data_IF_467533488786
#
_entry.id   IF_467533488786
#
_cell.length_a   1.000
_cell.length_b   1.000
_cell.length_c   1.000
_cell.angle_alpha   90.00
_cell.angle_beta   90.00
_cell.angle_gamma   90.00
#
_symmetry.space_group_name_H-M   'P 1'
#
loop_
_entity.id
_entity.type
_entity.pdbx_description
1 polymer ?
#
# COMPACT_ATOMS: atom_id res chain seq x y z
N UNK A 1 -51.62 -9.87 3.48
CA UNK A 1 -50.20 -9.92 4.56
C UNK A 1 -48.82 -9.61 3.83
N UNK A 2 -49.10 -10.38 3.11
CA UNK A 2 -47.49 -10.30 2.16
C UNK A 2 -46.82 -8.97 1.82
N UNK A 3 -47.84 -8.17 1.38
CA UNK A 3 -47.01 -6.98 0.99
C UNK A 3 -46.42 -5.96 2.10
N UNK A 4 -47.77 -6.34 2.95
CA UNK A 4 -47.03 -5.24 4.65
C UNK A 4 -46.11 -5.99 5.48
N UNK A 5 -45.67 -7.28 5.07
CA UNK A 5 -44.39 -7.75 5.81
C UNK A 5 -43.47 -7.33 4.93
N UNK A 6 -43.06 -8.01 3.43
CA UNK A 6 -42.35 -7.20 2.79
C UNK A 6 -42.13 -5.39 2.99
N UNK A 7 -43.08 -4.97 2.85
CA UNK A 7 -42.66 -3.34 3.77
C UNK A 7 -41.81 -3.14 4.98
N UNK A 8 -42.62 -4.01 6.11
CA UNK A 8 -41.31 -3.91 6.90
C UNK A 8 -40.35 -4.41 7.05
N UNK A 9 -40.15 -5.57 6.12
CA UNK A 9 -38.65 -6.22 6.22
C UNK A 9 -37.85 -4.58 5.48
N UNK A 10 -38.09 -4.29 4.36
CA UNK A 10 -37.58 -3.48 3.58
C UNK A 10 -37.51 -2.17 3.95
N UNK A 11 -38.40 -1.51 5.20
CA UNK A 11 -37.96 -0.05 6.32
C UNK A 11 -37.27 -0.60 7.24
N UNK A 12 -36.97 -2.05 7.78
CA UNK A 12 -35.99 -2.40 8.65
C UNK A 12 -34.13 -2.94 8.18
N UNK A 13 -34.35 -3.49 6.61
CA UNK A 13 -33.07 -3.12 6.06
C UNK A 13 -32.59 -1.67 5.77
N UNK A 14 -33.75 -0.84 5.38
CA UNK A 14 -32.98 0.90 5.05
C UNK A 14 -32.78 1.47 6.73
N UNK A 15 -33.26 0.75 7.56
CA UNK A 15 -32.93 1.36 8.91
C UNK A 15 -30.86 0.52 8.96
N UNK A 16 -31.17 -0.52 9.00
CA UNK A 16 -29.48 -1.04 9.09
C UNK A 16 -28.67 -0.85 8.42
N UNK A 17 -29.09 -0.49 6.82
CA UNK A 17 -27.88 0.49 5.74
C UNK A 17 -27.31 1.24 6.70
N UNK A 18 -28.58 2.58 7.15
CA UNK A 18 -28.43 3.74 7.94
C UNK A 18 -27.58 3.73 8.73
N UNK A 19 -27.85 2.48 9.43
CA UNK A 19 -26.62 2.53 10.49
C UNK A 19 -25.24 1.92 10.82
N UNK A 20 -25.16 1.11 9.15
CA UNK A 20 -23.90 0.53 9.51
C UNK A 20 -23.68 1.05 7.61
N UNK A 21 -23.44 2.27 7.40
CA UNK A 21 -22.40 3.33 6.25
C UNK A 21 -21.53 2.51 5.65
N UNK A 22 -20.74 1.91 6.58
CA UNK A 22 -20.02 1.58 5.82
C UNK A 22 -19.26 -0.17 5.87
N UNK A 23 -20.54 -0.94 5.95
CA UNK A 23 -20.26 -1.88 5.34
C UNK A 23 -20.97 -2.10 3.64
N UNK A 24 -20.65 -2.91 2.86
CA UNK A 24 -21.21 -3.75 1.36
C UNK A 24 -22.14 -4.27 1.48
N UNK A 25 -23.68 -4.11 0.86
CA UNK A 25 -24.52 -4.63 1.09
C UNK A 25 -24.55 -5.96 -0.26
N UNK A 26 -24.57 -7.21 0.24
CA UNK A 26 -24.26 -8.59 -0.63
C UNK A 26 -25.97 -8.15 -1.07
N UNK A 27 -26.13 -8.46 -2.53
CA UNK A 27 -27.72 -8.83 -3.22
C UNK A 27 -27.78 -10.04 -2.87
N UNK A 28 -28.99 -10.58 -3.15
CA UNK A 28 -29.39 -11.81 -3.03
C UNK A 28 -28.78 -12.87 -3.95
N UNK A 29 -28.87 -12.43 -5.36
CA UNK A 29 -27.75 -13.42 -6.12
C UNK A 29 -26.11 -13.43 -5.84
N UNK A 30 -25.88 -12.67 -5.05
CA UNK A 30 -24.38 -12.56 -4.18
C UNK A 30 -25.01 -13.77 -3.85
N UNK A 31 -25.50 -13.59 -2.45
CA UNK A 31 -25.92 -14.63 -1.29
C UNK A 31 -26.02 -16.18 -1.62
N UNK A 32 -26.76 -16.07 -2.87
CA UNK A 32 -27.46 -17.22 -3.55
C UNK A 32 -26.07 -18.06 -4.18
N UNK A 33 -25.19 -17.51 -4.57
CA UNK A 33 -23.66 -17.79 -4.97
C UNK A 33 -22.85 -18.78 -4.12
N UNK A 34 -22.49 -17.46 -2.96
CA UNK A 34 -21.93 -17.55 -1.86
C UNK A 34 -22.40 -19.36 -1.83
N UNK A 35 -23.59 -19.52 -1.44
CA UNK A 35 -24.79 -20.82 -0.69
C UNK A 35 -24.59 -21.93 -1.94
N UNK A 36 -24.79 -21.80 -3.33
CA UNK A 36 -24.90 -22.69 -4.20
C UNK A 36 -23.60 -23.39 -5.03
N UNK A 37 -21.86 -23.25 -3.92
CA UNK A 37 -21.11 -23.99 -4.41
C UNK A 37 -21.17 -25.40 -3.57
N UNK A 38 -21.80 -26.21 -4.02
CA UNK A 38 -21.76 -27.33 -3.47
C UNK A 38 -20.25 -28.21 -3.73
N UNK A 39 -19.18 -27.61 -2.47
CA UNK A 39 -18.01 -28.77 -2.38
C UNK A 39 -18.24 -30.12 -2.09
N UNK A 40 -17.86 -31.01 -3.29
CA UNK A 40 -17.12 -31.97 -2.81
C UNK A 40 -16.64 -31.85 -1.40
N UNK A 41 -17.01 -32.96 -0.78
CA UNK A 41 -16.80 -33.35 0.90
C UNK A 41 -15.42 -33.54 0.91
N UNK A 42 -14.34 -33.01 1.32
CA UNK A 42 -13.48 -32.84 2.28
C UNK A 42 -13.80 -32.30 3.58
N UNK A 43 -13.61 -32.99 4.82
CA UNK A 43 -14.09 -32.90 6.03
C UNK A 43 -12.42 -31.57 6.54
N UNK A 44 -13.57 -30.64 6.58
CA UNK A 44 -13.12 -30.08 8.22
C UNK A 44 -13.60 -29.37 9.30
N UNK A 45 -13.76 -29.83 10.35
CA UNK A 45 -14.41 -30.07 11.41
C UNK A 45 -15.29 -28.31 11.66
N UNK A 46 -16.54 -27.79 11.74
CA UNK A 46 -17.57 -26.71 11.81
C UNK A 46 -16.90 -26.23 13.30
N UNK A 47 -16.05 -24.73 13.28
CA UNK A 47 -16.16 -24.09 14.31
C UNK A 47 -17.68 -23.21 14.44
N UNK A 48 -18.52 -23.57 15.14
CA UNK A 48 -19.59 -22.98 15.49
C UNK A 48 -19.36 -21.34 15.87
N UNK A 49 -20.34 -20.47 15.47
CA UNK A 49 -19.91 -19.27 15.65
C UNK A 49 -20.74 -19.35 17.02
N UNK A 50 -20.31 -18.43 18.00
CA UNK A 50 -20.84 -18.08 19.48
C UNK A 50 -22.70 -17.41 19.08
N UNK A 51 -23.40 -18.01 19.61
CA UNK A 51 -24.61 -17.39 20.17
C UNK A 51 -24.61 -16.46 21.13
N UNK A 52 -25.31 -15.43 21.03
CA UNK A 52 -25.42 -14.25 22.21
C UNK A 52 -26.18 -15.23 23.57
N UNK A 53 -25.68 -16.00 24.49
CA UNK A 53 -26.09 -15.93 25.54
C UNK A 53 -25.46 -14.80 26.81
N UNK A 54 -26.67 -13.93 26.90
CA UNK A 54 -26.43 -12.74 27.94
C UNK A 54 -27.28 -13.43 28.88
N UNK A 55 -26.29 -14.12 29.96
CA UNK A 55 -26.73 -14.28 31.22
C UNK A 55 -26.41 -13.29 32.44
N UNK A 56 -27.39 -12.93 32.51
CA UNK A 56 -27.08 -11.71 33.82
C UNK A 56 -26.61 -12.47 35.13
N UNK A 57 -25.47 -12.36 35.97
CA UNK A 57 -24.94 -12.54 36.95
C UNK A 57 -24.68 -11.46 37.74
N UNK A 58 -25.42 -10.98 38.28
CA UNK A 58 -25.46 -9.77 39.67
C UNK A 58 -24.20 -10.14 40.48
N UNK A 59 -23.10 -9.52 40.83
CA UNK A 59 -22.80 -8.90 42.22
C UNK A 59 -22.11 -7.64 42.41
N UNK A 60 -22.57 -7.68 43.39
CA UNK A 60 -22.60 -6.26 44.68
C UNK A 60 -20.71 -6.14 44.50
N UNK A 61 -21.25 -4.41 45.15
CA UNK A 61 -19.35 -3.72 45.16
C UNK A 61 -18.29 -3.97 46.18
N UNK A 62 -17.69 -4.59 45.80
CA UNK A 62 -16.46 -4.94 46.69
C UNK A 62 -15.76 -3.41 46.54
N UNK A 63 -15.33 -2.58 47.26
CA UNK A 63 -14.10 -1.62 47.49
C UNK A 63 -13.08 -1.46 47.76
N UNK A 64 -11.91 -1.90 46.90
CA UNK A 64 -10.34 -1.83 47.00
C UNK A 64 -9.81 -1.85 46.34
N UNK A 65 -9.09 -0.51 45.74
CA UNK A 65 -8.21 0.40 45.25
C UNK A 65 -6.92 -0.56 44.77
N UNK A 66 -6.61 -1.42 44.64
CA UNK A 66 -5.08 -2.02 44.30
C UNK A 66 -4.09 -0.57 43.53
N UNK A 67 -3.42 -0.14 44.77
CA UNK A 67 -2.35 0.72 44.34
C UNK A 67 -1.37 -0.16 43.50
N UNK A 68 -0.96 0.16 42.33
CA UNK A 68 -0.12 -0.43 41.19
C UNK A 68 1.13 -0.35 42.30
N UNK A 69 2.76 -1.01 42.56
CA UNK A 69 3.65 -0.87 42.92
C UNK A 69 4.04 -0.27 41.96
N UNK A 70 5.20 1.08 41.67
CA UNK A 70 6.00 1.51 41.16
C UNK A 70 7.07 0.79 40.34
N UNK A 71 7.17 -0.87 39.98
CA UNK A 71 8.16 -1.49 39.79
C UNK A 71 9.34 -0.36 38.45
N UNK A 72 10.35 -0.12 38.49
CA UNK A 72 11.02 0.61 37.97
C UNK A 72 11.91 -0.88 36.58
N UNK A 73 11.35 -1.12 36.23
CA UNK A 73 11.56 -1.83 34.93
C UNK A 73 12.10 -1.40 34.09
N UNK A 74 13.61 -1.73 33.79
CA UNK A 74 14.59 -0.34 33.29
C UNK A 74 14.55 -1.68 31.46
N UNK A 75 13.50 -1.75 30.67
CA UNK A 75 13.58 -2.30 29.38
C UNK A 75 14.54 -2.42 29.04
N UNK A 76 15.07 -2.98 27.80
CA UNK A 76 15.95 -3.99 26.91
C UNK A 76 16.08 -2.12 25.99
N UNK A 77 14.62 -1.85 25.66
CA UNK A 77 14.70 -0.74 24.46
C UNK A 77 15.39 0.79 25.43
N UNK A 78 14.66 1.10 26.88
CA UNK A 78 15.38 1.88 27.42
C UNK A 78 16.81 1.58 28.06
N UNK A 79 17.78 0.55 27.65
CA UNK A 79 19.03 1.02 27.88
C UNK A 79 19.94 0.64 26.97
N UNK A 80 19.39 0.94 25.96
CA UNK A 80 20.47 1.30 24.46
C UNK A 80 20.99 2.77 24.63
N UNK A 81 22.23 2.66 24.17
CA UNK A 81 23.43 3.30 24.06
C UNK A 81 23.51 4.43 23.13
N UNK A 82 22.77 3.50 21.62
CA UNK A 82 22.71 4.53 20.38
C UNK A 82 21.21 4.90 20.38
N UNK A 83 20.82 5.95 20.17
CA UNK A 83 20.04 6.75 20.36
C UNK A 83 19.95 7.80 19.13
N UNK A 84 19.53 7.63 18.30
CA UNK A 84 19.07 8.90 17.00
C UNK A 84 20.64 8.66 16.05
N UNK A 85 21.18 7.56 16.00
CA UNK A 85 22.43 7.88 15.30
C UNK A 85 21.81 7.68 13.82
N UNK A 86 22.28 8.60 13.08
CA UNK A 86 22.59 8.56 11.87
C UNK A 86 23.69 7.54 11.33
N UNK A 87 22.73 6.39 10.07
CA UNK A 87 23.24 5.62 9.76
C UNK A 87 23.54 5.71 8.36
N UNK A 88 23.27 6.51 7.44
CA UNK A 88 23.29 6.54 6.39
C UNK A 88 22.95 8.16 5.87
N UNK A 89 23.76 9.06 5.04
CA UNK A 89 23.39 10.12 4.36
C UNK A 89 23.03 10.16 2.80
N UNK A 90 22.43 10.30 2.30
CA UNK A 90 22.37 11.01 0.36
C UNK A 90 22.55 12.26 0.30
N UNK A 91 22.75 12.48 -0.62
CA UNK A 91 23.11 14.08 -1.70
C UNK A 91 24.10 14.55 -0.70
N UNK A 92 24.95 14.26 0.12
CA UNK A 92 25.73 15.06 1.08
C UNK A 92 26.41 16.52 0.10
N UNK A 93 25.53 17.85 0.67
CA UNK A 93 26.60 18.79 -0.08
C UNK A 93 27.33 18.57 1.04
N UNK A 94 28.66 19.13 0.59
CA UNK A 94 29.50 19.95 2.04
C UNK A 94 28.88 21.26 2.05
N UNK A 95 28.14 21.24 2.87
CA UNK A 95 27.50 22.85 3.56
C UNK A 95 28.65 23.62 3.81
N UNK A 96 28.92 24.78 3.32
CA UNK A 96 29.57 26.22 3.53
C UNK A 96 29.55 25.99 5.12
N UNK A 97 30.68 25.97 5.51
CA UNK A 97 30.99 26.70 6.73
C UNK A 97 30.09 26.92 7.54
N UNK A 98 29.27 26.27 8.21
CA UNK A 98 28.31 26.98 9.37
C UNK A 98 28.69 26.00 10.28
N UNK A 99 29.38 25.70 11.32
CA UNK A 99 30.13 25.61 12.27
C UNK A 99 28.94 26.20 13.40
N UNK A 100 27.98 25.01 13.73
CA UNK A 100 27.37 24.92 14.64
C UNK A 100 27.59 23.66 15.59
N UNK A 101 28.60 24.11 16.27
CA UNK A 101 29.25 22.68 17.19
C UNK A 101 28.18 21.87 18.07
N UNK A 102 28.40 20.89 17.90
CA UNK A 102 27.93 19.55 18.57
C UNK A 102 28.05 20.20 20.38
N UNK A 103 27.19 20.75 20.56
CA UNK A 103 27.26 21.04 22.04
C UNK A 103 25.36 21.49 22.93
N UNK A 104 24.57 20.81 22.62
CA UNK A 104 23.46 20.59 23.27
C UNK A 104 22.92 19.29 23.94
N UNK A 105 24.33 18.81 24.67
CA UNK A 105 24.05 18.02 25.99
C UNK A 105 24.25 19.09 27.17
N UNK A 106 23.00 19.00 27.66
CA UNK A 106 22.62 19.20 28.89
C UNK A 106 22.19 21.23 29.17
N UNK A 107 21.16 21.10 29.07
CA UNK A 107 20.34 22.28 29.66
C UNK A 107 18.88 21.66 29.90
N UNK A 108 18.54 21.11 30.84
CA UNK A 108 17.39 21.26 31.95
C UNK A 108 16.69 22.30 32.30
N UNK A 109 15.74 23.13 31.68
CA UNK A 109 15.12 23.85 32.66
C UNK A 109 15.95 25.56 31.92
N UNK A 110 15.11 25.65 30.22
CA UNK A 110 14.60 26.99 30.35
C UNK A 110 13.57 26.91 28.92
N UNK A 111 12.27 27.51 29.76
CA UNK A 111 10.87 28.34 29.66
C UNK A 111 11.14 28.69 28.03
N UNK A 112 9.52 27.86 27.51
CA UNK A 112 9.00 28.41 26.48
C UNK A 112 9.98 28.24 25.12
N UNK A 113 10.36 27.43 24.85
CA UNK A 113 10.26 27.86 23.21
C UNK A 113 9.28 28.09 21.99
N UNK A 114 9.17 29.49 22.21
CA UNK A 114 7.85 30.06 20.80
C UNK A 114 8.58 29.11 19.52
N UNK A 115 6.95 28.16 19.22
CA UNK A 115 6.99 27.24 18.32
C UNK A 115 7.59 28.29 17.41
N UNK A 116 8.65 28.37 16.57
CA UNK A 116 9.08 28.61 15.27
C UNK A 116 8.14 28.77 14.38
N UNK A 117 7.66 29.73 13.90
CA UNK A 117 6.98 29.73 12.73
C UNK A 117 7.10 29.27 11.53
N UNK A 118 7.19 27.83 11.16
CA UNK A 118 7.94 27.20 10.23
C UNK A 118 7.02 27.06 9.34
N UNK A 119 7.77 27.05 7.85
CA UNK A 119 6.56 27.37 6.80
C UNK A 119 6.17 25.90 6.43
N UNK A 120 4.70 26.34 6.42
CA UNK A 120 3.56 25.42 6.26
C UNK A 120 3.97 24.50 4.91
N UNK A 121 4.38 23.33 5.05
CA UNK A 121 3.66 22.54 3.61
C UNK A 121 2.73 22.44 2.95
N UNK A 122 2.70 22.61 1.46
CA UNK A 122 0.63 21.68 0.81
C UNK A 122 0.82 20.24 0.80
N UNK A 123 0.07 20.35 1.17
CA UNK A 123 -0.45 18.94 0.85
C UNK A 123 -1.74 18.47 0.28
N UNK A 124 -1.06 17.52 -0.99
CA UNK A 124 -2.50 17.16 -1.44
C UNK A 124 -2.60 15.88 -1.89
N UNK A 125 -3.90 14.86 -1.42
CA UNK A 125 -4.02 13.89 -1.46
C UNK A 125 -4.26 13.79 -2.84
N UNK A 126 -3.68 13.31 -3.86
CA UNK A 126 -3.95 12.52 -5.46
C UNK A 126 -5.39 11.87 -5.46
N UNK A 127 -5.30 10.41 -4.56
CA UNK A 127 -6.39 9.83 -4.76
C UNK A 127 -6.63 9.24 -2.78
N UNK A 128 -8.13 9.53 -2.82
CA UNK A 128 -8.67 8.78 -1.34
C UNK A 128 -7.91 7.32 -2.08
N UNK A 129 -8.72 6.96 -0.64
CA UNK A 129 -9.28 5.35 -0.33
C UNK A 129 -10.53 5.21 -1.71
N UNK A 130 -10.31 3.95 -1.97
CA UNK A 130 -11.78 3.51 -3.10
C UNK A 130 -12.75 3.70 -2.22
N UNK A 131 -13.94 4.32 -3.24
CA UNK A 131 -15.08 4.74 -2.86
C UNK A 131 -16.13 3.34 -2.19
N UNK A 132 -17.06 3.82 -0.94
CA UNK A 132 -17.72 2.50 -0.57
C UNK A 132 -18.33 1.46 -1.05
N UNK A 133 -17.60 0.35 -1.57
CA UNK A 133 -18.16 -0.28 -2.23
C UNK A 133 -17.31 -2.26 -2.29
N UNK A 134 -16.05 -2.00 -1.33
CA UNK A 134 -15.39 -3.17 -1.10
C UNK A 134 -16.37 -4.29 -0.19
N UNK A 135 -16.26 -5.67 -1.53
CA UNK A 135 -16.84 -6.77 -0.70
C UNK A 135 -16.67 -7.37 -0.03
N UNK A 136 -16.94 -7.61 0.97
CA UNK A 136 -15.65 -8.34 2.12
C UNK A 136 -15.69 -9.73 1.95
N UNK A 137 -14.46 -10.12 1.70
CA UNK A 137 -14.21 -11.60 1.34
C UNK A 137 -14.70 -11.83 0.28
N UNK A 138 -15.04 -11.58 -0.99
CA UNK A 138 -15.50 -11.75 -2.36
C UNK A 138 -14.73 -11.62 -3.42
N UNK A 139 -14.29 -12.22 -4.46
CA UNK A 139 -13.68 -11.99 -5.30
C UNK A 139 -14.46 -12.99 -6.99
N UNK A 140 -14.37 -11.91 -8.11
CA UNK A 140 -15.04 -12.08 -8.91
C UNK A 140 -14.01 -12.56 -9.82
N UNK A 141 -13.82 -13.71 -10.45
CA UNK A 141 -12.67 -14.33 -11.81
C UNK A 141 -13.13 -13.06 -12.59
N UNK A 142 -14.13 -12.48 -13.25
CA UNK A 142 -14.12 -11.27 -14.16
C UNK A 142 -13.43 -10.42 -13.52
N UNK A 143 -13.38 -9.86 -12.14
CA UNK A 143 -12.79 -8.99 -11.61
C UNK A 143 -11.13 -8.76 -11.93
N UNK A 144 -11.19 -10.21 -11.53
CA UNK A 144 -9.32 -10.58 -11.39
C UNK A 144 -8.71 -10.70 -13.58
N UNK A 145 -9.76 -11.08 -14.23
CA UNK A 145 -9.64 -11.02 -15.82
C UNK A 145 -9.34 -9.85 -16.06
N UNK A 146 -10.11 -8.42 -15.76
CA UNK A 146 -10.36 -7.56 -16.21
C UNK A 146 -9.34 -6.85 -15.36
N UNK A 147 -8.90 -6.83 -14.45
CA UNK A 147 -8.11 -6.06 -13.64
C UNK A 147 -6.31 -6.44 -14.49
N UNK A 148 -5.94 -7.30 -14.61
CA UNK A 148 -4.69 -8.20 -15.61
C UNK A 148 -4.77 -7.67 -16.83
N UNK A 149 -6.05 -8.06 -17.55
CA UNK A 149 -5.84 -7.41 -19.34
C UNK A 149 -5.94 -5.86 -19.00
N UNK A 150 -6.81 -4.86 -18.65
CA UNK A 150 -6.84 -3.23 -18.30
C UNK A 150 -4.92 -3.09 -17.82
N UNK A 151 -4.13 -4.01 -17.47
CA UNK A 151 -2.82 -3.78 -17.55
C UNK A 151 -2.19 -3.48 -18.75
N UNK A 152 -2.39 -4.98 -19.72
CA UNK A 152 -1.75 -4.76 -20.50
C UNK A 152 -2.36 -4.45 -21.61
N UNK A 153 -3.11 -3.80 -21.99
CA UNK A 153 -4.09 -3.46 -22.71
C UNK A 153 -3.63 -1.48 -22.70
N UNK A 154 -3.16 -1.44 -21.45
CA UNK A 154 -3.09 0.30 -21.08
C UNK A 154 -1.42 0.59 -22.00
N UNK A 155 -0.75 -0.01 -21.15
CA UNK A 155 0.52 -0.46 -22.14
C UNK A 155 0.67 -0.84 -23.54
N UNK A 156 0.18 -1.68 -24.04
CA UNK A 156 -0.30 -1.49 -25.59
C UNK A 156 -0.65 0.17 -25.74
N UNK A 157 -1.60 0.35 -25.63
CA UNK A 157 -2.11 1.93 -25.88
C UNK A 157 -0.90 3.10 -25.45
N UNK A 158 -0.12 2.53 -24.42
CA UNK A 158 0.83 3.99 -24.34
C UNK A 158 1.74 3.72 -25.48
N UNK A 159 2.31 2.73 -25.61
CA UNK A 159 3.48 2.15 -26.72
C UNK A 159 2.91 2.84 -28.04
N UNK A 160 1.67 2.45 -28.62
CA UNK A 160 1.09 2.98 -29.99
C UNK A 160 1.00 4.66 -29.53
N UNK A 161 0.79 4.87 -28.74
CA UNK A 161 0.30 6.63 -28.59
C UNK A 161 2.04 7.35 -28.33
N UNK A 162 3.15 6.60 -28.51
CA UNK A 162 4.46 7.22 -28.24
C UNK A 162 5.12 7.83 -29.84
N UNK A 163 4.53 6.24 -30.24
CA UNK A 163 4.88 6.83 -32.38
C UNK A 163 6.11 6.31 -32.47
N UNK A 164 6.97 5.71 -30.92
CA UNK A 164 8.42 5.22 -31.35
C UNK A 164 8.42 3.78 -31.95
N UNK A 165 7.42 2.97 -32.15
CA UNK A 165 7.37 1.71 -32.49
C UNK A 165 6.68 1.18 -33.57
N UNK A 166 6.68 0.29 -34.42
CA UNK A 166 5.03 -0.20 -35.49
C UNK A 166 4.31 -1.07 -34.57
N UNK A 167 2.99 -0.53 -35.34
CA UNK A 167 1.85 -1.72 -34.94
C UNK A 167 1.75 -2.97 -34.50
N UNK A 168 1.18 -2.46 -32.81
CA UNK A 168 1.34 -3.91 -32.82
C UNK A 168 0.92 -5.14 -33.42
N UNK A 169 1.29 -6.35 -33.00
CA UNK A 169 0.96 -7.63 -33.73
C UNK A 169 0.92 -8.73 -33.17
N UNK A 170 0.53 -9.66 -33.17
CA UNK A 170 -0.37 -11.12 -32.58
C UNK A 170 0.84 -11.60 -32.46
N UNK A 171 1.66 -12.18 -31.18
CA UNK A 171 2.81 -12.63 -31.18
C UNK A 171 2.78 -14.10 -31.31
N UNK A 172 1.50 -14.90 -31.10
CA UNK A 172 1.05 -15.88 -31.53
C UNK A 172 1.20 -16.45 -33.10
N UNK A 173 0.66 -15.46 -34.12
CA UNK A 173 1.09 -16.17 -35.12
C UNK A 173 2.30 -15.93 -35.62
N UNK A 174 2.37 -16.88 -37.07
CA UNK A 174 3.53 -17.38 -37.56
C UNK A 174 3.86 -16.10 -38.60
N UNK A 175 4.81 -15.29 -38.46
CA UNK A 175 5.26 -14.30 -39.28
C UNK A 175 6.43 -14.82 -39.89
N UNK A 176 6.25 -14.25 -40.75
CA UNK A 176 7.58 -14.28 -42.11
C UNK A 176 8.47 -12.53 -42.18
N UNK A 177 7.81 -11.89 -41.23
CA UNK A 177 8.04 -10.06 -40.99
C UNK A 177 9.34 -10.17 -40.03
N UNK A 178 10.02 -9.65 -40.47
CA UNK A 178 11.13 -9.63 -39.56
C UNK A 178 11.51 -8.59 -38.07
N UNK A 179 11.36 -8.87 -37.26
CA UNK A 179 10.97 -7.82 -35.83
C UNK A 179 9.14 -7.34 -35.66
N UNK A 180 8.77 -8.45 -34.79
CA UNK A 180 7.28 -8.20 -34.93
C UNK A 180 7.06 -7.49 -33.76
N UNK A 181 6.51 -6.82 -33.51
CA UNK A 181 6.72 -5.99 -32.07
C UNK A 181 5.45 -6.56 -31.32
N UNK A 182 5.41 -6.73 -30.42
CA UNK A 182 4.07 -7.39 -29.28
C UNK A 182 4.54 -6.74 -28.04
N UNK A 183 2.93 -6.56 -27.18
CA UNK A 183 3.27 -5.92 -25.79
C UNK A 183 2.56 -7.24 -25.58
N UNK A 184 2.70 -7.91 -24.39
CA UNK A 184 2.61 -8.53 -23.33
C UNK A 184 2.58 -8.86 -22.18
N UNK A 185 2.01 -9.66 -21.16
CA UNK A 185 2.08 -9.90 -20.26
C UNK A 185 3.41 -11.37 -19.72
N UNK A 186 4.10 -11.11 -18.84
CA UNK A 186 4.93 -12.59 -18.68
C UNK A 186 4.22 -13.52 -17.58
N UNK A 187 3.98 -15.02 -18.07
CA UNK A 187 3.78 -15.55 -17.28
C UNK A 187 4.82 -16.55 -17.21
N UNK A 188 4.43 -17.78 -16.25
CA UNK A 188 5.01 -18.82 -15.95
C UNK A 188 4.15 -20.14 -17.12
N UNK A 189 4.87 -21.05 -17.23
CA UNK A 189 4.08 -22.53 -18.15
C UNK A 189 3.61 -23.53 -16.92
N UNK A 190 3.91 -23.41 -15.75
CA UNK A 190 4.10 -24.01 -14.30
C UNK A 190 3.90 -23.43 -13.32
N UNK A 191 3.52 -24.11 -11.96
CA UNK A 191 3.40 -23.41 -10.56
C UNK A 191 4.35 -22.99 -9.63
N UNK A 192 5.54 -23.49 -10.10
CA UNK A 192 6.90 -23.25 -10.01
C UNK A 192 7.54 -21.13 -10.48
N UNK A 193 8.84 -21.52 -9.39
CA UNK A 193 9.42 -20.03 -9.96
C UNK A 193 9.49 -19.96 -11.13
N UNK A 194 9.61 -18.53 -12.00
CA UNK A 194 10.07 -18.21 -12.91
C UNK A 194 11.66 -18.81 -13.76
N UNK A 195 11.52 -19.52 -14.53
CA UNK A 195 12.87 -20.04 -14.95
C UNK A 195 13.06 -19.83 -16.88
N UNK A 196 14.11 -19.49 -16.83
CA UNK A 196 14.12 -18.91 -18.47
C UNK A 196 13.53 -20.14 -19.75
N UNK A 197 13.50 -20.99 -19.36
CA UNK A 197 12.28 -22.44 -19.81
C UNK A 197 11.02 -21.80 -20.29
N UNK A 198 10.67 -21.71 -19.06
CA UNK A 198 9.34 -21.57 -18.55
C UNK A 198 8.69 -20.15 -18.72
N UNK A 199 8.81 -19.51 -19.57
CA UNK A 199 8.75 -17.80 -19.74
C UNK A 199 7.93 -17.83 -20.88
N UNK A 200 6.50 -17.65 -20.73
CA UNK A 200 5.16 -17.18 -21.43
C UNK A 200 4.95 -15.74 -21.76
N UNK A 201 4.66 -15.52 -22.96
CA UNK A 201 3.93 -14.17 -23.08
C UNK A 201 2.21 -13.92 -23.46
N UNK A 202 1.90 -13.79 -22.21
CA UNK A 202 0.41 -13.57 -22.88
C UNK A 202 0.01 -12.33 -23.25
N UNK A 203 -0.79 -12.19 -24.66
CA UNK A 203 -1.15 -11.08 -25.30
C UNK A 203 -2.57 -10.96 -25.01
N UNK A 204 -2.96 -9.17 -25.40
CA UNK A 204 -4.12 -9.06 -24.89
C UNK A 204 -5.00 -10.32 -25.59
N UNK A 205 -6.89 -9.66 -24.98
CA UNK A 205 -7.70 -10.36 -25.95
C UNK A 205 -7.97 -9.76 -26.88
N UNK A 206 -7.84 -8.36 -26.81
CA UNK A 206 -7.85 -7.37 -28.44
C UNK A 206 -6.75 -7.90 -29.37
N UNK A 207 -5.81 -8.39 -29.27
CA UNK A 207 -4.78 -8.20 -30.44
C UNK A 207 -4.47 -9.69 -30.57
N UNK A 208 -4.64 -10.81 -29.47
CA UNK A 208 -4.44 -12.02 -29.39
C UNK A 208 -5.73 -12.87 -28.83
N UNK A 209 -6.27 -12.61 -28.76
CA UNK A 209 -7.23 -13.25 -27.96
C UNK A 209 -7.29 -14.09 -26.63
N UNK A 210 -6.09 -13.07 -25.70
CA UNK A 210 -5.82 -13.98 -24.73
C UNK A 210 -4.50 -14.78 -24.65
N UNK A 211 -4.04 -15.40 -26.07
CA UNK A 211 -3.62 -16.57 -26.14
C UNK A 211 -1.87 -16.34 -25.49
N UNK A 212 -1.11 -17.81 -25.14
CA UNK A 212 -0.11 -17.42 -25.04
C UNK A 212 1.10 -18.25 -25.89
N UNK A 213 2.66 -17.45 -25.90
CA UNK A 213 3.60 -17.89 -26.58
C UNK A 213 4.65 -17.84 -25.76
N UNK A 214 5.38 -19.17 -26.18
CA UNK A 214 6.50 -19.39 -25.42
C UNK A 214 7.71 -18.15 -26.08
N UNK A 215 7.86 -17.53 -25.00
CA UNK A 215 8.93 -16.55 -25.42
C UNK A 215 10.83 -17.03 -25.50
N UNK A 216 11.49 -17.01 -26.58
CA UNK A 216 12.92 -17.13 -26.13
C UNK A 216 14.14 -16.32 -25.92
N UNK A 217 14.86 -16.18 -24.83
CA UNK A 217 15.03 -15.02 -24.86
C UNK A 217 16.52 -14.94 -24.44
N UNK A 218 17.29 -15.93 -25.73
CA UNK A 218 19.06 -16.66 -25.85
C UNK A 218 19.92 -15.59 -26.33
N UNK A 219 19.36 -14.46 -27.34
CA UNK A 219 19.75 -13.87 -27.90
C UNK A 219 19.55 -12.02 -27.38
N UNK A 220 18.90 -12.00 -26.32
CA UNK A 220 18.92 -11.22 -24.70
C UNK A 220 20.41 -11.00 -24.17
N UNK A 221 21.04 -10.27 -23.62
CA UNK A 221 22.46 -9.86 -23.09
C UNK A 221 21.90 -9.68 -21.87
N UNK A 222 20.74 -8.77 -21.89
CA UNK A 222 20.72 -8.93 -20.36
C UNK A 222 19.06 -8.55 -20.15
N UNK A 223 18.39 -8.62 -19.18
CA UNK A 223 16.57 -9.14 -18.92
C UNK A 223 16.31 -9.21 -17.71
N UNK A 224 15.51 -8.69 -17.20
CA UNK A 224 14.58 -8.96 -15.36
C UNK A 224 13.32 -8.70 -15.65
N UNK A 225 12.84 -10.36 -15.57
CA UNK A 225 11.16 -10.54 -15.50
C UNK A 225 10.82 -10.98 -14.20
N UNK A 226 9.41 -10.71 -14.19
CA UNK A 226 8.94 -11.80 -13.28
C UNK A 226 7.55 -11.70 -13.34
N UNK A 227 6.79 -12.78 -12.70
CA UNK A 227 5.32 -12.66 -12.95
C UNK A 227 4.40 -11.97 -12.89
N UNK A 228 3.22 -11.28 -13.97
CA UNK A 228 2.72 -10.84 -14.52
C UNK A 228 3.45 -9.29 -14.82
N UNK A 229 4.75 -8.90 -14.85
CA UNK A 229 5.41 -8.03 -15.69
C UNK A 229 4.88 -7.89 -17.00
N UNK A 230 4.59 -6.60 -17.24
CA UNK A 230 3.76 -6.30 -18.68
C UNK A 230 4.80 -5.27 -19.53
N UNK A 231 5.46 -6.63 -20.64
CA UNK A 231 6.38 -5.93 -21.25
C UNK A 231 6.24 -5.99 -22.76
N UNK A 232 6.91 -4.63 -23.59
CA UNK A 232 7.17 -4.86 -25.18
C UNK A 232 8.49 -5.83 -25.09
N UNK A 233 7.99 -6.91 -27.08
CA UNK A 233 9.10 -7.36 -27.28
C UNK A 233 9.22 -7.36 -28.63
N UNK A 234 10.11 -6.91 -29.23
CA UNK A 234 10.78 -6.75 -30.25
C UNK A 234 11.34 -8.29 -30.61
N UNK A 235 11.48 -8.91 -31.78
CA UNK A 235 11.46 -10.50 -31.85
C UNK A 235 10.42 -10.99 -33.18
N UNK A 236 11.19 -12.36 -33.83
CA UNK A 236 10.28 -13.13 -34.38
C UNK A 236 9.64 -14.31 -34.41
N UNK A 237 9.07 -14.51 -34.79
CA UNK A 237 7.92 -16.10 -34.30
C UNK A 237 8.04 -16.57 -35.71
N UNK A 238 8.36 -17.41 -36.11
CA UNK A 238 8.78 -17.89 -37.43
C UNK A 238 7.60 -19.22 -37.38
N UNK A 239 7.20 -19.77 -36.06
CA UNK A 239 6.36 -21.00 -36.29
C UNK A 239 5.11 -20.98 -35.15
N UNK A 240 4.61 -19.54 -34.66
CA UNK A 240 3.06 -19.46 -33.99
C UNK A 240 3.27 -19.84 -32.54
N UNK A 241 4.57 -20.82 -32.28
CA UNK A 241 4.37 -21.43 -31.02
C UNK A 241 5.71 -20.52 -29.82
N UNK A 242 6.36 -19.80 -30.82
CA UNK A 242 7.42 -19.26 -29.98
C UNK A 242 7.78 -18.14 -30.44
N UNK A 243 8.20 -17.00 -29.85
CA UNK A 243 9.10 -15.46 -30.07
C UNK A 243 9.97 -15.94 -29.51
N UNK A 244 10.97 -15.79 -30.81
CA UNK A 244 12.11 -15.21 -30.80
C UNK A 244 12.51 -13.74 -30.45
N UNK A 245 12.99 -13.54 -28.80
CA UNK A 245 13.11 -11.96 -28.63
C UNK A 245 14.49 -11.47 -29.07
N UNK A 246 14.08 -10.19 -29.56
CA UNK A 246 15.58 -9.43 -30.06
C UNK A 246 15.79 -8.24 -29.37
N UNK A 247 14.90 -7.60 -28.99
CA UNK A 247 15.04 -6.79 -27.66
C UNK A 247 13.63 -6.62 -26.76
N UNK A 248 13.99 -6.44 -25.55
CA UNK A 248 12.56 -6.23 -24.96
C UNK A 248 12.58 -4.75 -23.96
N UNK A 249 11.54 -4.16 -24.01
CA UNK A 249 11.19 -3.24 -23.97
C UNK A 249 10.16 -3.08 -21.96
N UNK A 250 10.62 -2.75 -21.34
CA UNK A 250 10.11 -3.25 -20.09
C UNK A 250 9.47 -1.88 -19.05
N UNK A 251 9.68 -0.77 -19.40
CA UNK A 251 9.57 0.69 -19.27
C UNK A 251 8.27 1.34 -20.02
N UNK A 252 7.11 2.01 -19.55
CA UNK A 252 6.28 2.40 -20.79
C UNK A 252 6.56 3.97 -20.69
N UNK A 253 6.33 4.35 -22.09
CA UNK A 253 6.74 5.30 -22.86
C UNK A 253 5.90 6.37 -21.78
N UNK A 254 6.96 7.23 -20.85
CA UNK A 254 5.99 8.67 -20.45
C UNK A 254 6.14 9.76 -21.15
N UNK A 255 4.37 9.37 -21.87
CA UNK A 255 4.03 10.28 -22.76
C UNK A 255 4.26 11.62 -21.80
N UNK A 256 4.92 12.27 -21.96
CA UNK A 256 4.58 13.86 -21.82
C UNK A 256 4.34 14.33 -22.87
N UNK A 257 2.76 14.59 -22.44
CA UNK A 257 2.00 15.46 -22.82
C UNK A 257 2.67 17.01 -23.01
N UNK A 258 3.48 17.57 -24.02
CA UNK A 258 3.40 19.06 -24.12
C UNK A 258 2.11 19.63 -23.83
N UNK A 259 2.58 20.46 -22.49
CA UNK A 259 0.96 21.71 -21.65
C UNK A 259 0.65 22.28 -22.82
N UNK A 260 -0.31 21.79 -23.81
CA UNK A 260 -1.34 22.37 -24.68
C UNK A 260 -2.68 21.97 -24.24
N UNK A 261 -3.03 22.91 -23.57
CA UNK A 261 -4.10 24.01 -23.37
C UNK A 261 -5.21 23.40 -22.86
N UNK A 262 -5.24 22.96 -21.30
CA UNK A 262 -5.88 23.45 -20.62
C UNK A 262 -6.48 24.90 -20.13
N UNK A 263 -7.93 25.20 -21.16
CA UNK A 263 -7.92 26.70 -20.59
C UNK A 263 -8.38 26.01 -19.18
N UNK A 264 -7.85 27.99 -18.41
CA UNK A 264 -7.62 28.31 -17.30
C UNK A 264 -9.29 27.82 -16.22
N UNK A 265 -9.48 26.77 -15.56
CA UNK A 265 -10.84 26.78 -14.78
C UNK A 265 -10.58 27.96 -14.25
N UNK A 266 -12.05 28.00 -14.21
CA UNK A 266 -11.98 30.11 -13.34
C UNK A 266 -12.06 29.76 -12.55
N UNK A 267 -10.89 30.83 -12.13
CA UNK A 267 -10.88 31.32 -10.61
C UNK A 267 -11.89 31.45 -9.95
N UNK A 268 -12.58 31.03 -9.25
CA UNK A 268 -13.36 31.53 -7.97
C UNK A 268 -12.45 32.38 -7.10
N UNK A 269 -12.52 33.74 -7.18
CA UNK A 269 -12.62 34.93 -6.66
C UNK A 269 -13.02 34.61 -4.96
N UNK A 270 -11.82 34.39 -4.18
CA UNK A 270 -11.56 34.68 -3.01
C UNK A 270 -9.97 35.11 -2.57
N UNK A 271 -9.87 35.94 -1.87
CA UNK A 271 -8.44 36.29 -1.42
C UNK A 271 -7.13 36.67 -2.20
N UNK A 272 -6.88 37.71 -2.72
CA UNK A 272 -5.57 38.20 -3.11
C UNK A 272 -4.69 38.12 -1.82
N UNK A 273 -3.84 37.43 -1.54
CA UNK A 273 -2.19 37.94 -1.41
C UNK A 273 -1.20 36.93 -1.24
N UNK A 274 0.06 37.77 -1.70
CA UNK A 274 1.33 37.09 -2.27
C UNK A 274 1.55 36.42 -3.29
N UNK A 275 1.57 37.02 -4.55
CA UNK A 275 2.70 36.30 -5.52
C UNK A 275 4.06 36.41 -5.49
N UNK A 276 4.86 35.33 -5.47
CA UNK A 276 6.17 35.20 -5.18
C UNK A 276 7.06 35.24 -6.64
N UNK A 277 7.46 36.57 -6.46
CA UNK A 277 8.59 36.87 -7.53
C UNK A 277 9.78 35.83 -8.04
N UNK A 278 10.29 36.04 -9.25
CA UNK A 278 10.81 34.82 -9.58
C UNK A 278 12.48 34.77 -9.02
N UNK A 279 12.75 34.86 -7.96
CA UNK A 279 13.27 34.76 -7.02
C UNK A 279 13.87 33.90 -6.09
N UNK A 280 13.11 32.54 -6.41
CA UNK A 280 12.66 31.35 -5.65
C UNK A 280 13.64 30.99 -5.09
N UNK A 281 14.41 31.31 -3.76
CA UNK A 281 15.09 30.49 -2.86
C UNK A 281 14.08 29.21 -2.96
N UNK A 282 14.85 28.15 -3.40
CA UNK A 282 14.28 27.08 -3.03
C UNK A 282 14.01 26.22 -1.75
N UNK A 283 12.33 26.78 -1.40
CA UNK A 283 12.00 26.43 -0.16
C UNK A 283 12.44 24.55 -0.03
N UNK A 284 13.61 24.87 1.25
CA UNK A 284 13.52 23.08 1.68
C UNK A 284 12.43 22.67 2.32
N UNK A 285 11.81 21.10 1.91
CA UNK A 285 11.08 20.62 2.87
C UNK A 285 11.53 19.92 3.71
N UNK A 286 10.75 20.05 5.24
CA UNK A 286 11.44 19.16 5.98
C UNK A 286 10.41 18.18 6.19
N UNK A 287 10.78 16.72 6.03
CA UNK A 287 10.09 15.45 6.35
C UNK A 287 10.65 14.57 7.28
N UNK A 288 9.84 14.19 8.17
CA UNK A 288 10.21 12.95 9.17
C UNK A 288 9.23 11.69 8.74
N UNK A 289 10.11 10.38 8.25
CA UNK A 289 9.22 9.57 7.73
C UNK A 289 9.84 8.37 9.29
N UNK A 290 8.85 7.80 9.62
CA UNK A 290 8.64 6.18 10.89
C UNK A 290 7.86 5.31 10.40
N UNK A 291 8.37 4.01 10.11
CA UNK A 291 7.62 2.92 10.19
C UNK A 291 7.69 1.76 11.42
N UNK A 292 6.75 0.80 11.25
CA UNK A 292 6.52 0.57 12.56
C UNK A 292 7.15 -0.92 12.77
N UNK A 293 7.38 -1.84 13.54
CA UNK A 293 6.67 -2.23 14.45
C UNK A 293 7.10 -0.85 15.18
N UNK A 294 6.00 -0.48 16.00
CA UNK A 294 6.03 0.67 17.19
C UNK A 294 6.23 0.28 18.36
N UNK A 295 6.51 -1.22 18.34
CA UNK A 295 6.39 -1.83 20.21
C UNK A 295 7.79 -2.85 20.00
N UNK A 296 8.32 -3.22 21.17
CA UNK A 296 9.24 -4.51 20.88
C UNK A 296 8.64 -5.69 21.43
N UNK A 297 9.71 -6.94 20.87
CA UNK A 297 8.85 -8.16 21.11
C UNK A 297 8.72 -8.50 22.20
N UNK A 298 9.39 -7.88 23.58
CA UNK A 298 8.93 -8.39 25.01
C UNK A 298 8.38 -7.88 25.69
N UNK A 299 7.34 -6.80 25.06
CA UNK A 299 6.35 -5.91 25.86
C UNK A 299 5.80 -4.83 24.95
N UNK A 300 3.92 -4.92 25.30
CA UNK A 300 3.32 -3.86 24.44
C UNK A 300 3.72 -2.49 25.64
N UNK A 301 4.60 -1.61 25.73
CA UNK A 301 4.88 -0.89 26.24
C UNK A 301 4.58 0.69 25.12
N UNK A 302 5.03 0.18 23.68
CA UNK A 302 5.14 1.17 22.88
C UNK A 302 6.32 2.47 22.77
N UNK A 303 7.36 1.78 23.44
CA UNK A 303 8.26 3.07 23.62
C UNK A 303 8.91 3.40 22.44
N UNK A 304 9.41 2.10 20.91
CA UNK A 304 9.30 2.97 19.77
C UNK A 304 8.32 3.40 19.00
N UNK A 305 7.25 3.98 20.17
CA UNK A 305 6.26 5.13 19.28
C UNK A 305 6.76 6.53 20.24
N UNK A 306 7.43 6.44 21.39
CA UNK A 306 7.11 7.77 22.50
C UNK A 306 8.13 8.15 21.94
N UNK A 307 9.69 7.45 21.89
CA UNK A 307 10.91 8.01 21.83
C UNK A 307 10.74 9.03 20.61
N UNK A 308 10.25 8.59 19.02
CA UNK A 308 10.65 9.37 17.75
C UNK A 308 9.56 10.46 17.88
N UNK A 309 8.26 10.21 18.70
CA UNK A 309 7.52 11.67 18.70
C UNK A 309 7.83 12.63 19.83
N UNK A 310 8.97 12.29 20.30
CA UNK A 310 9.18 13.14 21.30
C UNK A 310 10.57 13.81 20.96
N UNK A 311 11.15 13.36 19.95
CA UNK A 311 12.25 13.91 19.28
C UNK A 311 11.86 14.55 18.07
N UNK A 312 10.72 13.93 17.34
CA UNK A 312 10.03 15.14 16.21
C UNK A 312 9.55 16.00 17.16
N UNK A 313 8.83 16.23 17.75
CA UNK A 313 8.19 17.54 18.79
C UNK A 313 9.21 18.50 18.87
N UNK A 314 10.48 17.92 19.43
CA UNK A 314 11.59 19.31 19.72
C UNK A 314 12.38 19.27 17.97
N UNK A 315 12.44 18.68 16.91
CA UNK A 315 12.80 19.49 15.56
C UNK A 315 11.94 19.93 14.82
N UNK A 316 10.18 19.79 15.59
CA UNK A 316 9.68 20.53 14.57
C UNK A 316 9.63 20.51 12.70
N UNK A 317 9.45 18.97 12.12
CA UNK A 317 9.62 18.96 10.54
C UNK A 317 7.98 19.62 10.75
N UNK A 318 8.32 20.28 8.91
CA UNK A 318 6.66 20.86 8.68
C UNK A 318 5.71 19.48 8.24
N UNK A 319 6.06 18.15 8.14
CA UNK A 319 5.59 17.22 7.99
C UNK A 319 6.17 15.45 8.83
N UNK A 320 5.32 15.08 9.57
CA UNK A 320 5.59 13.49 10.22
C UNK A 320 4.49 12.75 9.48
N UNK A 321 5.22 11.24 8.66
CA UNK A 321 4.61 10.19 8.38
C UNK A 321 4.95 8.84 9.01
N UNK A 322 3.56 8.49 9.70
CA UNK A 322 3.95 7.15 10.71
C UNK A 322 3.23 6.18 9.76
N UNK A 323 4.10 4.69 9.33
CA UNK A 323 3.36 3.90 8.85
C UNK A 323 3.26 3.11 9.66
N UNK A 324 2.38 1.92 9.72
CA UNK A 324 1.95 0.77 10.82
C UNK A 324 3.44 -0.28 10.04
N UNK A 325 3.13 -1.66 10.66
CA UNK A 325 2.02 -1.98 11.85
C UNK A 325 2.07 -1.26 13.18
N UNK A 326 0.78 -0.41 13.50
CA UNK A 326 0.82 0.31 14.90
C UNK A 326 0.69 -1.33 16.28
N UNK A 327 -0.15 -2.02 15.48
CA UNK A 327 -0.36 -2.97 16.44
C UNK A 327 -0.17 -4.34 15.64
N UNK A 328 1.38 -4.82 15.69
CA UNK A 328 1.69 -5.76 14.80
C UNK A 328 0.79 -7.74 15.35
N UNK A 329 -0.12 -7.77 14.84
CA UNK A 329 -0.80 -9.52 14.27
C UNK A 329 0.63 -10.41 14.99
N UNK A 330 1.52 -10.50 14.33
CA UNK A 330 2.83 -11.42 14.74
C UNK A 330 3.50 -10.94 15.93
N UNK A 331 3.48 -10.07 16.87
CA UNK A 331 3.61 -9.53 17.93
C UNK A 331 3.58 -11.11 19.22
N UNK A 332 4.86 -11.72 19.95
CA UNK A 332 4.46 -12.99 20.78
C UNK A 332 3.38 -12.76 21.61
N UNK A 333 3.15 -11.80 22.43
CA UNK A 333 2.05 -11.41 23.12
C UNK A 333 0.87 -11.49 22.91
N UNK A 334 0.48 -10.73 21.42
CA UNK A 334 -0.61 -10.55 20.77
C UNK A 334 -1.38 -12.21 19.86
N UNK A 335 -0.06 -12.87 19.27
CA UNK A 335 -0.02 -14.38 18.92
C UNK A 335 -0.55 -15.20 19.81
N UNK A 336 0.12 -15.21 21.04
CA UNK A 336 -0.61 -16.03 22.46
C UNK A 336 -1.93 -15.96 22.95
N UNK A 337 -2.39 -15.14 22.52
CA UNK A 337 -3.91 -14.60 23.01
C UNK A 337 -3.91 -14.69 24.38
N UNK A 338 -3.15 -14.05 25.04
CA UNK A 338 -3.20 -14.05 26.54
C UNK A 338 -3.67 -12.82 27.03
N UNK A 339 -4.06 -11.70 26.41
CA UNK A 339 -4.13 -10.26 26.04
C UNK A 339 -5.78 -10.09 26.94
N UNK A 340 -5.74 -9.43 27.91
CA UNK A 340 -6.91 -9.51 28.45
C UNK A 340 -7.72 -7.58 27.57
N UNK A 341 -7.49 -7.58 26.31
CA UNK A 341 -7.79 -6.44 25.54
C UNK A 341 -7.66 -6.70 24.20
N UNK A 342 -8.93 -5.95 23.58
CA UNK A 342 -9.23 -6.07 21.91
C UNK A 342 -7.76 -5.30 21.08
N UNK A 343 -8.01 -5.66 19.97
CA UNK A 343 -7.02 -5.26 19.50
C UNK A 343 -6.94 -3.59 19.32
N UNK A 344 -8.34 -3.45 18.79
CA UNK A 344 -8.71 -2.28 18.86
C UNK A 344 -8.57 -1.13 20.45
N UNK A 345 -8.96 -1.53 21.59
CA UNK A 345 -8.98 -0.86 22.51
C UNK A 345 -7.12 -0.42 22.35
N UNK A 346 -6.13 -1.51 22.27
CA UNK A 346 -4.94 -1.28 22.00
C UNK A 346 -4.36 -0.12 21.21
N UNK A 347 -5.03 -0.46 20.14
CA UNK A 347 -4.42 0.55 18.83
C UNK A 347 -4.87 2.50 19.64
N UNK A 348 -6.53 2.46 20.26
CA UNK A 348 -7.04 3.13 20.52
C UNK A 348 -6.25 4.32 21.65
N UNK A 349 -5.73 3.64 22.70
CA UNK A 349 -5.43 3.74 23.65
C UNK A 349 -3.86 3.94 23.48
N UNK A 350 -2.86 2.83 23.07
CA UNK A 350 -1.65 3.27 22.97
C UNK A 350 -1.13 3.63 21.65
N UNK A 351 -1.94 3.76 20.69
CA UNK A 351 -1.68 4.67 19.45
C UNK A 351 -2.38 5.86 19.14
N UNK A 352 -3.52 6.13 19.08
CA UNK A 352 -4.58 6.80 18.40
C UNK A 352 -3.88 8.15 19.04
N UNK A 353 -4.05 8.04 20.99
CA UNK A 353 -4.53 8.15 21.67
C UNK A 353 -3.38 9.61 22.05
N UNK A 354 -1.95 8.81 21.34
CA UNK A 354 -0.53 9.91 21.45
C UNK A 354 -0.21 9.83 19.92
N UNK A 355 -1.18 10.06 19.32
CA UNK A 355 -1.12 10.54 17.53
C UNK A 355 -1.64 11.97 17.54
N UNK A 356 -2.77 11.65 18.50
CA UNK A 356 -3.92 12.75 18.78
C UNK A 356 -3.20 13.95 19.51
N UNK A 357 -2.43 13.84 20.67
CA UNK A 357 -1.27 14.47 21.53
C UNK A 357 -0.67 15.21 20.73
N UNK A 358 -0.14 14.53 19.87
CA UNK A 358 1.20 14.84 19.51
C UNK A 358 0.69 16.44 18.26
N UNK A 359 -0.52 15.46 17.49
CA UNK A 359 -0.75 16.52 16.31
C UNK A 359 -2.03 18.10 17.08
N UNK A 360 -2.28 17.94 18.31
CA UNK A 360 -2.80 19.01 19.14
C UNK A 360 -1.52 19.83 19.68
N UNK A 361 -0.71 19.33 20.45
CA UNK A 361 0.10 19.58 20.63
C UNK A 361 1.37 20.84 19.25
N UNK A 362 1.18 20.07 17.93
CA UNK A 362 2.06 20.48 17.30
C UNK A 362 1.22 21.61 16.23
N UNK A 363 -0.05 21.15 15.98
CA UNK A 363 -0.91 21.76 15.30
C UNK A 363 -1.58 21.09 14.34
N UNK A 364 -2.71 21.31 13.34
CA UNK A 364 -3.21 20.36 12.23
C UNK A 364 -2.51 20.37 11.06
N UNK A 365 -2.34 19.16 10.48
CA UNK A 365 -1.96 19.23 8.87
C UNK A 365 -0.31 18.87 9.12
N UNK A 366 0.19 18.67 10.25
CA UNK A 366 1.99 17.97 10.39
C UNK A 366 2.19 16.11 10.59
N UNK A 367 1.30 16.07 10.61
CA UNK A 367 1.00 14.63 11.25
C UNK A 367 0.06 13.86 9.85
N UNK A 368 0.55 12.55 9.05
CA UNK A 368 0.13 12.04 8.46
C UNK A 368 0.44 10.48 9.08
N UNK A 369 -0.44 9.84 9.13
CA UNK A 369 -0.88 8.07 9.72
C UNK A 369 -1.04 7.42 8.19
N UNK A 370 -0.92 5.92 8.43
CA UNK A 370 -1.61 5.31 7.54
C UNK A 370 -0.38 3.66 7.48
N UNK A 371 -1.63 2.71 7.66
CA UNK A 371 -0.95 1.07 8.25
C UNK A 371 -1.79 0.85 8.84
N UNK A 372 -2.45 -0.40 9.33
CA UNK A 372 -3.73 -0.55 10.04
C UNK A 372 -3.53 -1.57 11.49
N UNK A 373 -4.48 -1.76 11.66
CA UNK A 373 -4.53 -3.13 12.94
C UNK A 373 -4.34 -4.40 12.07
N UNK A 374 -3.73 -4.98 12.36
CA UNK A 374 -3.45 -6.42 11.82
C UNK A 374 -4.30 -7.84 11.83
N UNK A 375 -5.62 -7.06 12.56
CA UNK A 375 -7.13 -8.09 11.87
C UNK A 375 -8.14 -7.39 11.42
N UNK A 376 -8.49 -5.76 11.35
CA UNK A 376 -9.06 -5.46 10.39
C UNK A 376 -8.80 -5.28 9.03
N UNK A 377 -7.77 -5.36 8.64
CA UNK A 377 -7.02 -5.82 7.31
C UNK A 377 -6.17 -6.96 7.07
N UNK A 378 -6.27 -8.25 7.36
CA UNK A 378 -5.99 -9.04 6.40
C UNK A 378 -5.28 -8.75 4.65
N UNK A 379 -6.17 -7.63 4.05
CA UNK A 379 -6.32 -7.28 2.92
C UNK A 379 -4.93 -6.39 2.61
N UNK A 380 -4.20 -5.45 3.16
CA UNK A 380 -3.25 -5.09 3.04
C UNK A 380 -1.67 -5.05 3.53
N UNK A 381 -1.75 -5.44 4.94
CA UNK A 381 -0.80 -5.59 5.66
C UNK A 381 0.40 -6.50 4.98
N UNK A 382 0.00 -7.14 4.03
CA UNK A 382 1.10 -8.14 3.11
C UNK A 382 1.15 -7.53 1.55
N UNK A 383 0.62 -6.07 1.47
CA UNK A 383 0.88 -5.72 -0.12
C UNK A 383 2.17 -5.14 0.15
N UNK A 384 2.77 -4.59 1.22
CA UNK A 384 3.63 -3.98 1.01
C UNK A 384 5.00 -4.87 1.67
N UNK A 385 4.74 -6.22 2.46
CA UNK A 385 5.83 -6.98 3.16
C UNK A 385 6.70 -7.75 1.95
N UNK A 386 6.41 -7.92 0.78
CA UNK A 386 7.40 -8.76 -0.77
C UNK A 386 8.08 -8.48 -1.13
N UNK A 387 8.90 -6.96 -0.79
CA UNK A 387 9.53 -6.26 -2.07
C UNK A 387 10.75 -5.90 -1.77
N UNK A 388 11.66 -6.63 -0.80
CA UNK A 388 13.25 -6.36 -0.53
C UNK A 388 14.15 -6.36 -2.03
N UNK A 389 13.56 -5.96 -3.41
CA UNK A 389 14.74 -5.42 -4.34
C UNK A 389 14.63 -3.96 -4.76
N UNK A 390 15.40 -3.54 -4.96
CA UNK A 390 15.56 -2.32 -6.19
C UNK A 390 14.96 -2.35 -6.83
N UNK A 391 14.95 -3.70 -8.12
CA UNK A 391 14.30 -3.59 -9.17
C UNK A 391 13.06 -3.93 -8.81
N UNK A 392 12.36 -4.25 -8.06
CA UNK A 392 10.78 -4.25 -7.81
C UNK A 392 10.59 -2.88 -7.46
N UNK A 393 11.55 -1.75 -6.64
CA UNK A 393 10.91 -0.22 -7.23
C UNK A 393 10.71 0.73 -8.55
N UNK A 394 11.92 0.15 -9.06
CA UNK A 394 12.30 0.60 -10.70
C UNK A 394 11.03 0.03 -11.47
N UNK A 395 10.59 -1.61 -10.91
CA UNK A 395 9.22 -1.64 -11.65
C UNK A 395 7.74 -1.14 -11.46
N UNK A 396 8.06 -0.67 -10.35
CA UNK A 396 6.44 -0.37 -9.70
C UNK A 396 6.63 0.61 -10.44
N UNK A 397 7.80 1.49 -10.94
CA UNK A 397 7.45 2.83 -10.73
C UNK A 397 7.41 2.72 -12.94
N UNK A 398 7.99 1.85 -13.51
CA UNK A 398 8.12 1.96 -14.82
C UNK A 398 7.14 0.88 -15.32
N UNK A 399 6.32 -0.08 -14.41
CA UNK A 399 4.59 -0.33 -14.65
C UNK A 399 3.43 0.41 -14.21
N UNK A 400 3.96 1.26 -13.73
CA UNK A 400 3.04 2.46 -13.11
C UNK A 400 1.91 1.64 -11.75
N UNK A 401 2.16 0.64 -10.99
CA UNK A 401 1.84 0.25 -10.27
C UNK A 401 2.50 0.09 -8.99
N UNK A 402 1.73 0.35 -7.59
CA UNK A 402 2.74 -0.31 -6.42
C UNK A 402 2.36 -1.46 -6.00
N UNK A 403 1.88 -2.46 -6.40
CA UNK A 403 2.16 -3.75 -6.29
C UNK A 403 1.66 -4.70 -8.24
N UNK A 404 2.67 -4.78 -8.46
CA UNK A 404 2.29 -4.70 -10.60
C UNK A 404 2.29 -7.03 -10.13
N UNK A 405 3.31 -7.53 -9.08
CA UNK A 405 2.96 -8.80 -9.66
C UNK A 405 1.87 -9.30 -9.14
N UNK A 406 1.65 -10.66 -9.64
CA UNK A 406 0.69 -11.80 -10.03
C UNK A 406 1.45 -12.61 -10.34
N UNK A 407 0.74 -14.24 -9.78
CA UNK A 407 -0.22 -13.94 -8.45
C UNK A 407 0.72 -13.47 -7.16
N UNK A 408 0.11 -12.43 -6.55
CA UNK A 408 0.50 -12.01 -5.08
C UNK A 408 1.44 -13.05 -4.29
N UNK A 409 2.25 -12.76 -3.41
CA UNK A 409 3.18 -13.53 -2.80
C UNK A 409 2.28 -14.13 -2.05
N UNK A 410 3.13 -15.00 -1.30
CA UNK A 410 2.06 -15.98 -0.21
C UNK A 410 1.79 -15.73 0.83
N UNK A 411 0.63 -15.43 1.33
CA UNK A 411 0.31 -14.70 2.60
C UNK A 411 -0.58 -13.17 2.05
N UNK A 412 -0.09 -12.77 0.91
CA UNK A 412 -0.66 -11.50 0.50
C UNK A 412 -1.70 -11.76 0.13
N UNK A 413 -3.19 -11.02 0.69
CA UNK A 413 -4.67 -10.84 -0.32
C UNK A 413 -4.17 -10.00 -0.21
N UNK A 414 -4.84 -9.57 -2.19
CA UNK A 414 -4.68 -8.80 -3.14
C UNK A 414 -5.89 -8.97 -3.80
N UNK A 415 -7.26 -7.66 -2.97
CA UNK A 415 -8.49 -7.48 -4.11
C UNK A 415 -7.92 -6.89 -5.69
N UNK A 416 -8.34 -7.26 -6.45
CA UNK A 416 -7.70 -7.14 -7.76
C UNK A 416 -8.98 -6.03 -8.44
N UNK A 417 -10.33 -6.44 -8.05
CA UNK A 417 -11.40 -5.64 -7.94
C UNK A 417 -11.26 -3.87 -7.78
N UNK A 418 -10.75 -3.55 -6.95
CA UNK A 418 -10.02 -2.82 -6.23
C UNK A 418 -8.30 -2.19 -6.69
N UNK A 419 -7.68 -2.76 -7.11
CA UNK A 419 -6.11 -2.62 -7.55
C UNK A 419 -6.24 -1.81 -8.24
N UNK A 420 -7.04 -1.31 -9.60
CA UNK A 420 -6.92 -0.35 -10.66
C UNK A 420 -6.74 0.50 -10.29
N UNK A 421 -8.26 1.13 -8.85
CA UNK A 421 -7.90 2.46 -7.90
C UNK A 421 -6.98 3.03 -7.28
N UNK A 422 -6.79 1.93 -6.43
CA UNK A 422 -5.99 1.79 -5.05
C UNK A 422 -4.53 2.10 -5.61
N UNK A 423 -4.07 0.92 -6.12
CA UNK A 423 -3.03 0.27 -6.83
C UNK A 423 -2.12 1.27 -7.99
N UNK A 424 -2.64 1.92 -8.61
CA UNK A 424 -2.59 2.87 -10.00
C UNK A 424 -1.71 4.26 -9.45
N UNK A 425 -0.28 4.11 -9.83
CA UNK A 425 0.15 5.26 -9.87
C UNK A 425 -0.43 5.82 -11.18
N UNK A 426 -0.05 7.18 -10.72
CA UNK A 426 -0.85 8.69 -11.70
C UNK A 426 0.41 9.17 -12.52
N UNK A 427 1.47 9.09 -12.02
CA UNK A 427 2.55 9.66 -12.38
C UNK A 427 3.63 9.18 -11.53
N UNK A 428 5.14 9.28 -12.68
CA UNK A 428 5.95 9.04 -12.23
C UNK A 428 6.63 9.36 -10.41
N UNK A 429 6.99 8.80 -9.05
CA UNK A 429 7.16 9.58 -8.04
C UNK A 429 8.27 10.01 -8.26
N UNK A 430 8.93 11.00 -7.64
CA UNK A 430 9.81 11.97 -7.61
C UNK A 430 10.83 11.04 -6.49
N UNK A 431 9.69 10.51 -5.09
CA UNK A 431 10.32 10.36 -3.63
C UNK A 431 9.26 8.77 -4.22
N UNK A 432 9.87 7.33 -3.66
CA UNK A 432 9.02 6.58 -3.27
C UNK A 432 10.00 6.08 -2.25
N UNK A 433 8.65 5.85 -1.03
CA UNK A 433 8.87 5.30 0.39
C UNK A 433 8.60 4.09 0.74
N UNK A 434 9.23 2.88 0.81
CA UNK A 434 9.29 1.92 0.50
C UNK A 434 9.33 0.77 2.13
N UNK A 435 8.42 0.11 2.61
CA UNK A 435 9.26 -0.21 3.82
C UNK A 435 9.60 -1.58 3.47
N UNK A 436 10.74 -2.74 3.65
CA UNK A 436 11.00 -3.54 3.85
C UNK A 436 11.00 -4.72 5.18
N UNK A 437 9.76 -5.25 5.16
CA UNK A 437 9.66 -6.22 6.59
C UNK A 437 11.19 -7.41 6.32
N UNK A 438 12.46 -7.10 6.84
CA UNK A 438 13.45 -8.54 6.49
C UNK A 438 12.29 -9.40 7.47
N UNK A 439 12.13 -10.51 6.57
CA UNK A 439 11.94 -11.75 7.05
C UNK A 439 13.25 -12.17 7.56
N UNK A 440 13.40 -12.61 9.04
CA UNK A 440 14.61 -13.07 9.88
C UNK A 440 14.55 -14.59 9.27
N UNK A 441 16.13 -14.71 8.52
CA UNK A 441 16.20 -16.16 8.39
C UNK A 441 16.15 -17.03 9.16
#
# INVERSE_FOLDING_TARGET
>A
MDGFLLHLQNEQKEAVIKEETHLHIYSSNDVDMILSDEHEDNKEDILGTPTDRVERLQSEPSSEKPSRPVINHTTHFGQRINKFVVQFVFNDQPDRENDIGEHELENHDDVIRRIRPSERCSLRVLRSWPELGCRFMYDRIEDKFNSLEIRIRRHATAFVASGLYEDLMDPTVVSQKKNVFSVGMVCCDGEGHLNEKSILLQGSVEHSGGQRVRLDLQKLNQFSFFPSQVVAIEGNNPSGHCLIASKVVDSIPVVLSPDVGMPPAKKQAMDQEIQPSPSSSLTELSLVIAAGSFTTTDNLLFEPLVEPLANVSRKQPQLVVMLGPFVDSEHPEIKKGTLDRSFDEIFHVEILRKLQDYAEFMGQGRLLYGGWRSHEIQLMDHLWTAWADLRAMYSASTGMFFYPLYPPTEGVPLDLSLALEALQISSVPKIIIAELRQQAD
#
